data_IF_498672645062
#
_entry.id   IF_498672645062
#
_cell.length_a   1.000
_cell.length_b   1.000
_cell.length_c   1.000
_cell.angle_alpha   90.00
_cell.angle_beta   90.00
_cell.angle_gamma   90.00
#
_symmetry.space_group_name_H-M   'P 1'
#
loop_
_entity.id
_entity.type
_entity.pdbx_description
1 polymer ?
#
# COMPACT_ATOMS: atom_id res chain seq x y z
N UNK A 1 8.23 2.57 0.91
CA UNK A 1 8.45 1.18 2.12
C UNK A 1 9.39 0.46 1.62
N UNK A 2 9.53 -0.81 3.09
CA UNK A 2 10.44 -1.45 2.74
C UNK A 2 10.56 -2.82 1.83
N UNK A 3 9.28 -2.63 1.06
CA UNK A 3 8.71 -3.74 0.02
C UNK A 3 7.68 -4.83 0.24
N UNK A 4 7.68 -5.07 1.54
CA UNK A 4 7.57 -6.38 1.88
C UNK A 4 6.26 -6.87 1.22
N UNK A 5 5.00 -6.06 0.55
CA UNK A 5 3.81 -6.38 -0.20
C UNK A 5 4.51 -6.78 -1.53
N UNK A 6 5.24 -6.01 -2.06
CA UNK A 6 5.79 -6.12 -4.26
C UNK A 6 6.45 -7.63 -3.54
N UNK A 7 7.30 -7.57 -2.66
CA UNK A 7 8.29 -9.21 -2.08
C UNK A 7 7.39 -10.54 -2.00
N UNK A 8 6.67 -10.40 -1.33
CA UNK A 8 5.92 -10.94 -1.14
C UNK A 8 4.76 -11.40 -2.12
N UNK A 9 3.88 -10.80 -3.26
CA UNK A 9 3.52 -10.89 -4.59
C UNK A 9 4.52 -11.38 -5.62
N UNK A 10 5.65 -11.12 -5.80
CA UNK A 10 7.01 -12.24 -6.34
C UNK A 10 7.15 -13.20 -5.78
N UNK A 11 7.09 -13.46 -4.64
CA UNK A 11 6.79 -15.15 -3.77
C UNK A 11 5.87 -15.53 -4.28
N UNK A 12 4.94 -14.96 -4.66
CA UNK A 12 3.35 -15.70 -4.53
C UNK A 12 3.00 -15.98 -6.07
N UNK A 13 4.27 -15.11 -7.45
CA UNK A 13 4.00 -16.00 -8.93
C UNK A 13 3.76 -14.23 -8.96
N UNK A 14 3.63 -13.33 -8.64
CA UNK A 14 3.57 -12.13 -9.62
C UNK A 14 4.49 -11.75 -10.54
N UNK A 15 4.26 -11.68 -11.94
CA UNK A 15 5.05 -11.55 -12.98
C UNK A 15 6.16 -9.95 -12.72
N UNK A 16 5.38 -8.94 -12.49
CA UNK A 16 6.47 -8.09 -12.51
C UNK A 16 5.92 -6.99 -11.56
N UNK A 17 6.73 -6.39 -10.65
CA UNK A 17 6.27 -5.67 -9.69
C UNK A 17 6.90 -4.46 -9.56
N UNK A 18 5.79 -3.28 -9.36
CA UNK A 18 6.41 -2.13 -9.70
C UNK A 18 6.43 -1.26 -7.78
N UNK A 19 7.64 -0.75 -7.50
CA UNK A 19 8.14 -0.61 -6.06
C UNK A 19 7.68 1.18 -6.74
N UNK A 20 7.23 1.55 -5.71
CA UNK A 20 6.87 3.35 -5.55
C UNK A 20 6.88 3.85 -4.13
N UNK A 21 7.79 4.69 -4.45
CA UNK A 21 7.69 5.70 -3.43
C UNK A 21 8.61 6.94 -2.93
N UNK A 22 8.25 8.02 -2.63
CA UNK A 22 8.38 8.86 -2.43
C UNK A 22 10.38 9.31 -2.19
N UNK A 23 10.00 8.39 -0.89
CA UNK A 23 11.41 8.23 -0.11
C UNK A 23 12.08 7.63 -1.06
N UNK A 24 13.28 8.17 -1.07
CA UNK A 24 14.50 6.88 -1.59
C UNK A 24 14.75 5.73 -0.73
N UNK A 25 14.97 6.46 0.16
CA UNK A 25 15.72 5.66 1.40
C UNK A 25 14.81 4.10 1.75
N UNK A 26 13.87 4.36 1.47
CA UNK A 26 12.72 3.57 1.97
C UNK A 26 12.95 2.13 0.53
N UNK A 27 13.07 3.09 -0.75
CA UNK A 27 13.18 2.00 -1.43
C UNK A 27 14.92 1.57 -1.95
N UNK A 28 15.68 1.74 -1.35
CA UNK A 28 17.00 1.40 -1.29
C UNK A 28 16.67 -0.01 -0.07
N UNK A 29 16.07 -0.02 0.89
CA UNK A 29 15.52 -1.12 1.69
C UNK A 29 15.13 -1.92 1.09
N UNK A 30 14.06 -1.26 0.34
CA UNK A 30 13.40 -2.44 -0.64
C UNK A 30 14.10 -3.21 -1.77
N UNK A 31 15.55 -2.72 -1.76
CA UNK A 31 15.80 -3.22 -2.89
C UNK A 31 17.26 -4.53 -2.16
N UNK A 32 17.15 -4.05 -1.35
CA UNK A 32 17.79 -4.86 -0.34
C UNK A 32 17.28 -6.17 -0.30
N UNK A 33 16.29 -5.59 0.73
CA UNK A 33 14.87 -7.23 0.75
C UNK A 33 15.06 -7.97 -0.08
N UNK A 34 14.80 -7.69 -1.25
CA UNK A 34 14.34 -8.37 -2.27
C UNK A 34 15.95 -8.87 -3.05
N UNK A 35 16.98 -8.46 -3.07
CA UNK A 35 18.51 -9.51 -2.96
C UNK A 35 18.27 -10.53 -2.05
N UNK A 36 17.77 -9.89 -0.85
CA UNK A 36 18.22 -11.17 0.14
C UNK A 36 16.96 -11.84 -0.22
N UNK A 37 15.88 -12.10 -0.56
CA UNK A 37 15.14 -12.72 -0.86
C UNK A 37 15.05 -13.97 -2.00
N UNK A 38 16.08 -13.13 -2.88
CA UNK A 38 16.41 -14.08 -4.53
C UNK A 38 17.81 -14.74 -3.56
N UNK A 39 18.77 -14.54 -2.84
CA UNK A 39 19.54 -15.39 -2.49
C UNK A 39 19.31 -16.74 -1.34
N UNK A 40 18.04 -15.86 -0.42
CA UNK A 40 17.18 -17.06 -0.05
C UNK A 40 17.19 -18.42 -0.52
N UNK A 41 15.77 -17.50 -1.71
CA UNK A 41 14.64 -18.77 -2.07
C UNK A 41 15.58 -19.37 -3.41
N UNK A 42 17.07 -19.10 -4.20
CA UNK A 42 17.20 -19.29 -5.30
C UNK A 42 16.73 -18.71 -6.57
N UNK A 43 16.17 -17.57 -6.94
CA UNK A 43 15.38 -17.56 -8.25
C UNK A 43 15.63 -15.76 -7.96
N UNK A 44 14.95 -15.98 -9.60
CA UNK A 44 14.70 -14.33 -9.95
C UNK A 44 13.50 -13.30 -10.05
N UNK A 45 13.72 -12.40 -9.48
CA UNK A 45 11.80 -11.92 -9.50
C UNK A 45 12.18 -10.90 -10.88
N UNK A 46 11.39 -10.11 -11.02
CA UNK A 46 11.12 -8.80 -12.33
C UNK A 46 10.64 -7.99 -11.72
N UNK A 47 11.21 -6.88 -11.13
CA UNK A 47 11.10 -5.75 -10.36
C UNK A 47 11.80 -4.09 -11.04
N UNK A 48 10.69 -3.21 -10.80
CA UNK A 48 11.44 -2.06 -11.36
C UNK A 48 10.70 -1.02 -9.93
N UNK A 49 12.11 -0.11 -9.44
CA UNK A 49 11.91 0.90 -8.35
C UNK A 49 11.84 1.97 -9.60
N UNK A 50 10.77 3.15 -8.40
CA UNK A 50 10.15 4.25 -8.92
C UNK A 50 10.59 5.39 -7.21
N UNK A 51 11.69 6.22 -7.67
CA UNK A 51 11.13 6.93 -6.70
C UNK A 51 10.40 8.58 -7.55
N UNK A 52 9.60 8.22 -6.93
CA UNK A 52 8.76 9.72 -7.44
C UNK A 52 7.49 9.43 -5.94
N UNK A 53 6.72 10.72 -6.13
CA UNK A 53 5.01 10.94 -5.67
C UNK A 53 4.05 9.58 -6.62
N UNK A 54 3.46 9.42 -5.86
CA UNK A 54 2.36 8.33 -6.63
C UNK A 54 1.84 8.59 -7.40
N UNK A 55 1.30 10.17 -7.19
CA UNK A 55 0.20 10.77 -8.12
C UNK A 55 0.88 11.07 -10.03
N UNK A 56 2.17 10.59 -9.83
CA UNK A 56 2.71 11.05 -10.62
C UNK A 56 3.23 9.67 -12.15
N UNK A 57 2.88 8.44 -10.87
CA UNK A 57 2.67 6.61 -11.49
C UNK A 57 1.57 7.02 -12.51
N UNK A 58 1.90 6.55 -14.10
CA UNK A 58 0.96 6.26 -15.06
C UNK A 58 1.17 5.27 -15.29
N UNK A 59 1.72 4.34 -15.31
CA UNK A 59 1.58 2.91 -16.08
C UNK A 59 -0.12 2.11 -15.36
N UNK A 60 -0.79 1.39 -16.37
CA UNK A 60 -1.41 0.34 -15.61
C UNK A 60 -1.18 -0.91 -15.61
N UNK A 61 -1.79 -1.60 -14.22
CA UNK A 61 -1.22 -2.45 -13.46
C UNK A 61 -2.93 -3.52 -13.40
N UNK A 62 -2.42 -4.75 -13.06
CA UNK A 62 -3.77 -5.46 -12.77
C UNK A 62 -4.00 -5.15 -11.21
N UNK A 63 -2.75 -5.31 -10.74
CA UNK A 63 -3.21 -5.31 -9.07
C UNK A 63 -2.45 -4.26 -8.40
N UNK A 64 -3.22 -3.30 -7.82
CA UNK A 64 -2.18 -2.12 -6.42
C UNK A 64 -2.62 -3.14 -5.34
N UNK A 65 -0.97 -2.77 -4.53
CA UNK A 65 -1.50 -3.26 -3.02
C UNK A 65 -0.62 -2.34 -2.54
N UNK A 66 -1.63 -1.52 -1.54
CA UNK A 66 -0.94 -0.48 -0.33
C UNK A 66 -1.36 -0.27 0.53
N UNK A 67 -0.35 0.38 1.84
CA UNK A 67 -0.51 1.19 2.82
C UNK A 67 -0.58 2.30 3.02
N UNK A 68 -1.09 3.29 2.56
CA UNK A 68 -1.20 4.77 2.48
C UNK A 68 -1.10 5.19 4.04
N UNK A 69 -0.12 6.47 4.51
CA UNK A 69 0.18 7.05 5.35
C UNK A 69 -1.20 7.38 6.15
N UNK A 70 -1.14 6.95 7.53
CA UNK A 70 -3.01 6.88 7.92
C UNK A 70 -2.87 8.79 8.44
N UNK A 71 -3.05 9.48 7.79
CA UNK A 71 -3.18 10.86 7.50
C UNK A 71 -2.52 11.88 9.27
N UNK A 72 -1.47 11.24 9.83
CA UNK A 72 -1.14 11.85 11.18
C UNK A 72 -0.36 13.31 10.56
N UNK A 73 0.43 13.17 9.58
CA UNK A 73 1.10 14.60 8.85
C UNK A 73 0.79 15.51 7.22
N UNK A 74 -0.47 14.54 6.55
CA UNK A 74 -0.88 14.89 6.19
C UNK A 74 -2.57 14.73 5.65
N UNK A 75 -3.34 15.99 6.12
CA UNK A 75 -5.08 15.84 5.71
C UNK A 75 -5.30 14.61 4.28
N UNK A 76 -6.09 13.84 4.33
CA UNK A 76 -6.16 13.21 2.75
C UNK A 76 -5.56 12.57 2.32
N UNK A 77 -4.24 12.73 2.48
CA UNK A 77 -2.48 11.42 1.98
C UNK A 77 -3.74 10.19 1.33
N UNK A 78 -4.32 9.49 2.14
CA UNK A 78 -4.94 8.32 1.64
C UNK A 78 -5.74 8.39 0.88
N UNK A 79 -6.93 9.41 0.39
CA UNK A 79 -7.34 10.17 -0.74
C UNK A 79 -6.85 9.90 -1.99
N UNK A 80 -5.71 10.46 -1.70
CA UNK A 80 -4.62 10.74 -3.42
C UNK A 80 -4.02 9.40 -3.30
N UNK A 81 -3.66 8.57 -2.69
CA UNK A 81 -3.16 6.61 -2.75
C UNK A 81 -4.43 6.46 -3.35
N UNK A 82 -5.78 6.06 -3.11
CA UNK A 82 -6.75 5.22 -3.54
C UNK A 82 -7.49 5.66 -4.76
N UNK A 83 -7.44 7.08 -4.81
CA UNK A 83 -7.70 7.61 -6.03
C UNK A 83 -6.42 7.04 -7.67
N UNK A 84 -5.17 6.99 -7.05
CA UNK A 84 -4.50 7.08 -7.86
C UNK A 84 -4.41 5.47 -7.77
N UNK A 85 -4.44 4.72 -7.01
CA UNK A 85 -4.44 3.28 -7.07
C UNK A 85 -5.83 2.81 -8.39
N UNK A 86 -7.02 3.02 -8.32
CA UNK A 86 -8.06 3.50 -8.81
C UNK A 86 -7.71 3.94 -10.16
N UNK A 87 -6.86 4.74 -10.56
CA UNK A 87 -6.51 5.11 -11.87
C UNK A 87 -5.83 4.22 -12.65
N UNK A 88 -4.90 3.59 -12.22
CA UNK A 88 -3.83 2.69 -12.86
C UNK A 88 -4.20 1.32 -12.52
N UNK A 89 -4.81 1.05 -11.32
CA UNK A 89 -5.35 -1.06 -10.91
C UNK A 89 -6.66 -0.78 -11.69
N UNK A 90 -6.85 -2.46 -11.75
CA UNK A 90 -8.47 -3.03 -12.07
C UNK A 90 -8.62 -3.69 -10.44
N UNK A 91 -7.65 -4.06 -9.64
CA UNK A 91 -7.77 -4.86 -8.68
C UNK A 91 -7.15 -3.73 -7.28
N UNK A 92 -7.50 -3.38 -6.10
CA UNK A 92 -7.05 -2.98 -5.12
C UNK A 92 -6.98 -3.60 -3.92
N UNK A 93 -5.71 -3.74 -2.96
CA UNK A 93 -6.11 -4.26 -1.71
C UNK A 93 -5.02 -3.26 -1.22
N UNK A 94 -6.06 -2.14 -0.04
CA UNK A 94 -5.90 -0.94 0.57
C UNK A 94 -5.88 -1.32 1.88
N UNK A 95 -5.07 -0.56 2.68
CA UNK A 95 -4.83 -0.94 4.08
C UNK A 95 -5.26 0.23 4.86
N UNK A 96 -6.59 0.74 5.26
CA UNK A 96 -7.15 1.96 5.93
C UNK A 96 -7.68 2.31 7.36
N UNK A 97 -7.81 2.92 7.76
CA UNK A 97 -8.26 3.08 9.33
C UNK A 97 -9.98 2.62 9.59
N UNK A 98 -10.57 1.81 10.21
CA UNK A 98 -12.07 1.63 10.19
C UNK A 98 -12.62 2.65 10.11
N UNK A 99 -12.56 3.73 10.77
CA UNK A 99 -12.84 4.90 10.31
C UNK A 99 -13.55 5.49 9.41
N UNK A 100 -12.13 5.25 8.02
CA UNK A 100 -12.50 5.84 6.81
C UNK A 100 -13.61 4.89 6.04
N UNK A 101 -14.18 3.61 6.67
CA UNK A 101 -15.54 2.86 6.00
C UNK A 101 -16.24 3.86 5.00
N UNK A 102 -16.75 4.91 5.85
CA UNK A 102 -17.91 5.22 5.29
C UNK A 102 -17.10 6.40 3.84
N UNK A 103 -15.87 6.87 3.72
CA UNK A 103 -15.45 7.47 2.79
C UNK A 103 -14.44 6.86 1.63
N UNK A 104 -14.06 5.28 1.67
CA UNK A 104 -13.98 4.23 0.64
C UNK A 104 -15.33 4.22 0.25
N UNK A 105 -16.31 3.61 0.47
CA UNK A 105 -17.45 3.74 0.10
C UNK A 105 -17.74 4.47 -0.49
N UNK A 106 -17.91 5.85 -0.58
CA UNK A 106 -18.18 7.15 -1.49
C UNK A 106 -17.45 7.10 -2.64
N UNK A 107 -16.23 6.61 -2.49
CA UNK A 107 -14.88 6.77 -3.31
C UNK A 107 -15.15 5.76 -4.61
N UNK A 108 -15.40 4.69 -3.76
CA UNK A 108 -15.49 3.45 -4.76
C UNK A 108 -16.86 3.49 -5.96
N UNK A 109 -17.53 3.97 -4.82
CA UNK A 109 -19.18 4.01 -5.98
C UNK A 109 -18.95 5.28 -6.70
N UNK A 110 -18.38 6.19 -6.38
CA UNK A 110 -17.73 7.26 -7.57
C UNK A 110 -17.32 6.96 -8.65
N UNK A 111 -16.27 6.25 -8.33
CA UNK A 111 -15.48 5.53 -9.63
C UNK A 111 -15.78 4.14 -10.08
N UNK A 112 -16.52 3.80 -10.34
CA UNK A 112 -17.44 2.37 -10.48
C UNK A 112 -16.56 1.51 -10.22
N UNK A 113 -16.02 1.35 -8.77
CA UNK A 113 -15.33 0.27 -7.90
C UNK A 113 -16.46 -0.54 -7.13
N UNK A 114 -16.65 -1.47 -7.11
CA UNK A 114 -17.04 -2.68 -5.84
C UNK A 114 -16.20 -2.72 -4.80
N UNK A 115 -16.56 -2.88 -3.64
CA UNK A 115 -15.65 -2.67 -2.25
C UNK A 115 -15.88 -4.06 -1.35
N UNK A 116 -15.16 -4.20 -0.93
CA UNK A 116 -15.31 -5.59 0.53
C UNK A 116 -14.26 -5.01 1.23
N UNK A 117 -14.68 -5.43 2.72
CA UNK A 117 -13.48 -5.04 3.53
C UNK A 117 -13.63 -6.43 4.44
N UNK A 118 -11.98 -7.31 3.75
CA UNK A 118 -11.88 -8.56 3.99
C UNK A 118 -11.45 -8.88 4.63
N UNK A 119 -11.04 -7.92 5.79
CA UNK A 119 -10.40 -7.86 7.27
C UNK A 119 -9.77 -6.78 8.00
N UNK A 120 -10.43 -7.18 9.33
CA UNK A 120 -10.02 -6.25 10.30
C UNK A 120 -9.45 -6.31 11.29
N UNK A 121 -8.05 -5.74 11.80
CA UNK A 121 -7.09 -5.87 12.67
C UNK A 121 -6.67 -4.98 13.46
N UNK A 122 -5.77 -4.81 14.04
CA UNK A 122 -5.08 -3.82 15.42
C UNK A 122 -3.74 -3.90 14.85
N UNK A 123 -3.69 -2.78 14.18
CA UNK A 123 -2.41 -2.00 13.77
C UNK A 123 -1.33 -1.37 14.90
N UNK A 124 -0.44 -1.87 15.17
CA UNK A 124 0.44 -1.40 16.14
C UNK A 124 1.56 0.18 15.76
N UNK A 125 1.06 1.18 16.32
CA UNK A 125 1.66 2.45 15.19
C UNK A 125 2.67 2.95 16.99
N UNK A 126 4.16 2.73 16.53
CA UNK A 126 5.12 3.44 17.45
C UNK A 126 4.78 5.23 17.23
N UNK A 127 5.03 5.77 18.50
CA UNK A 127 4.74 6.96 18.85
C UNK A 127 6.01 7.66 18.77
N UNK A 128 6.02 8.66 17.58
CA UNK A 128 7.53 9.73 17.60
C UNK A 128 7.67 10.66 18.46
N UNK A 129 6.65 11.29 19.18
CA UNK A 129 6.76 11.96 20.21
C UNK A 129 7.58 11.93 21.28
N UNK A 130 8.25 12.56 22.06
CA UNK A 130 8.93 12.26 23.42
C UNK A 130 8.68 12.61 24.82
N UNK A 131 6.95 12.94 24.58
CA UNK A 131 6.48 13.19 26.18
C UNK A 131 5.39 12.41 26.48
N UNK A 132 4.91 10.79 25.94
CA UNK A 132 3.37 10.42 26.39
C UNK A 132 4.48 8.44 26.49
N UNK A 133 4.31 8.37 28.04
CA UNK A 133 4.50 7.30 28.62
C UNK A 133 4.36 5.72 28.21
N UNK A 134 3.40 5.76 27.17
CA UNK A 134 2.95 4.79 26.12
C UNK A 134 3.74 5.07 24.75
N UNK A 135 4.99 3.63 24.69
CA UNK A 135 5.23 3.70 23.33
C UNK A 135 4.88 3.80 22.03
N UNK A 136 3.76 2.33 22.20
CA UNK A 136 2.99 1.86 21.45
C UNK A 136 1.62 2.09 21.48
N UNK A 137 0.80 2.65 20.39
CA UNK A 137 -0.50 2.41 20.66
C UNK A 137 -1.46 1.68 19.40
N UNK A 138 -2.33 1.55 19.51
CA UNK A 138 -2.82 0.41 18.46
C UNK A 138 -4.39 1.32 17.90
N UNK A 139 -3.93 1.33 16.38
CA UNK A 139 -5.55 1.50 15.82
C UNK A 139 -6.22 0.43 14.74
N UNK A 140 -7.12 0.26 15.38
CA UNK A 140 -8.21 0.01 14.27
C UNK A 140 -8.25 -0.42 12.52
N UNK A 141 -7.48 -0.91 11.96
CA UNK A 141 -7.54 -0.81 10.68
C UNK A 141 -8.07 -1.90 9.53
N UNK A 142 -8.69 -1.83 8.37
CA UNK A 142 -9.12 -2.77 7.87
C UNK A 142 -8.54 -3.13 6.58
N UNK A 143 -8.01 -3.95 5.60
CA UNK A 143 -7.72 -4.51 4.30
C UNK A 143 -8.78 -4.42 3.83
N UNK A 144 -8.87 -3.61 2.54
CA UNK A 144 -10.33 -3.76 1.85
C UNK A 144 -9.54 -3.86 0.54
N UNK A 145 -10.88 -4.73 0.14
CA UNK A 145 -10.63 -5.47 -2.05
C UNK A 145 -11.23 -3.84 -2.71
N UNK A 146 -10.67 -3.56 -3.52
CA UNK A 146 -11.60 -2.59 -4.40
C UNK A 146 -11.40 -3.72 -5.74
N UNK A 147 -12.39 -3.30 -6.83
CA UNK A 147 -12.62 -4.04 -8.29
C UNK A 147 -13.31 -3.21 -8.76
N UNK A 148 -12.49 -3.57 -9.88
CA UNK A 148 -13.57 -2.38 -11.32
C UNK A 148 -14.49 -3.62 -12.05
N UNK A 149 -16.06 -3.45 -12.21
CA UNK A 149 -16.98 -3.74 -12.52
C UNK A 149 -16.91 -4.27 -14.02
N UNK A 150 -15.96 -3.94 -14.48
CA UNK A 150 -15.63 -3.82 -15.98
C UNK A 150 -14.80 -5.94 -16.29
#
# INVERSE_FOLDING_TARGET
GNGIFGIGALILGAKNVFFIDIDKEALEIAKENLELAKELLKCEFNAKFFNLDVREFDKKVDIVIENPPFGVKREHADKEFLEKAMKVGSKIYSIHKIESKNFIDKLAKSNGFNHELIWEFEFPLKKIKTYHKKKVYNVEVGLWRLENEK
#
